data_IF_385447764393
#
_entry.id   IF_385447764393
#
_cell.length_a   1.000
_cell.length_b   1.000
_cell.length_c   1.000
_cell.angle_alpha   90.00
_cell.angle_beta   90.00
_cell.angle_gamma   90.00
#
_symmetry.space_group_name_H-M   'P 1'
#
loop_
_entity.id
_entity.type
_entity.pdbx_description
1 polymer ?
#
# COMPACT_ATOMS: atom_id res chain seq x y z
N UNK A 1 -10.61 -15.53 -9.51
CA UNK A 1 -10.51 -14.09 -10.20
C UNK A 1 -9.58 -13.19 -10.30
N UNK A 2 -9.03 -13.13 -11.24
CA UNK A 2 -7.78 -12.02 -11.33
C UNK A 2 -7.93 -10.98 -10.80
N UNK A 3 -7.30 -9.24 -9.67
CA UNK A 3 -7.60 -8.20 -9.76
C UNK A 3 -7.70 -7.35 -10.70
N UNK A 4 -8.86 -6.57 -10.48
CA UNK A 4 -9.10 -5.24 -12.06
C UNK A 4 -7.57 -4.30 -11.42
N UNK A 5 -7.26 -3.48 -12.48
CA UNK A 5 -6.02 -2.78 -12.33
C UNK A 5 -6.77 -1.73 -13.78
N UNK A 6 -5.79 -0.81 -12.78
CA UNK A 6 -5.69 0.56 -14.03
C UNK A 6 -5.25 1.86 -12.97
N UNK A 7 -5.84 3.38 -13.49
CA UNK A 7 -5.26 4.17 -12.90
C UNK A 7 -6.49 4.19 -11.87
N UNK A 8 -5.74 5.24 -10.89
CA UNK A 8 -7.13 5.59 -9.81
C UNK A 8 -8.61 6.06 -10.24
N UNK A 9 -8.62 6.92 -11.39
CA UNK A 9 -9.52 7.39 -11.93
C UNK A 9 -10.31 6.31 -12.52
N UNK A 10 -10.07 5.10 -12.93
CA UNK A 10 -11.09 3.52 -13.08
C UNK A 10 -11.00 2.69 -11.76
N UNK A 11 -11.10 3.13 -10.57
CA UNK A 11 -11.35 2.57 -9.23
C UNK A 11 -12.53 2.80 -9.30
N UNK A 12 -13.58 1.26 -8.91
CA UNK A 12 -14.67 1.71 -8.54
C UNK A 12 -15.10 2.35 -7.26
N UNK A 13 -14.69 3.27 -6.43
CA UNK A 13 -14.80 3.67 -5.17
C UNK A 13 -15.98 3.40 -4.20
N UNK A 14 -16.97 4.26 -4.69
CA UNK A 14 -18.03 4.25 -4.04
C UNK A 14 -18.96 3.11 -4.34
N UNK A 15 -18.43 1.76 -4.77
CA UNK A 15 -18.51 0.47 -5.18
C UNK A 15 -17.90 -0.46 -4.02
N UNK A 16 -16.90 -0.24 -4.15
CA UNK A 16 -15.67 -0.52 -2.66
C UNK A 16 -16.11 -0.01 -1.59
N UNK A 17 -16.35 1.24 -1.38
CA UNK A 17 -16.30 1.72 0.27
C UNK A 17 -17.88 2.71 0.10
N UNK A 18 -18.81 1.54 0.14
CA UNK A 18 -20.35 2.48 -0.09
C UNK A 18 -20.58 3.42 0.89
N UNK A 19 -19.80 3.60 2.15
CA UNK A 19 -20.41 4.42 3.24
C UNK A 19 -19.40 5.16 3.07
N UNK A 20 -19.14 5.73 2.11
CA UNK A 20 -18.38 7.12 2.17
C UNK A 20 -19.01 8.01 1.28
N UNK A 21 -18.94 9.32 1.72
CA UNK A 21 -19.64 10.52 1.50
C UNK A 21 -18.84 10.71 -0.23
N UNK A 22 -19.41 11.96 -0.83
CA UNK A 22 -18.88 12.49 -2.09
C UNK A 22 -17.43 13.29 -1.64
N UNK A 23 -17.48 13.51 -0.85
CA UNK A 23 -16.20 15.07 0.02
C UNK A 23 -15.16 13.95 0.01
N UNK A 24 -15.41 12.47 0.95
CA UNK A 24 -14.71 11.64 1.34
C UNK A 24 -13.97 10.73 -0.03
N UNK A 25 -14.80 10.31 -1.08
CA UNK A 25 -14.51 10.05 -2.44
C UNK A 25 -13.17 10.89 -3.46
N UNK A 26 -13.51 12.37 -3.38
CA UNK A 26 -12.92 13.03 -4.14
C UNK A 26 -11.30 13.52 -3.01
N UNK A 27 -11.34 13.21 -1.49
CA UNK A 27 -10.18 13.07 -0.77
C UNK A 27 -9.67 12.11 -1.32
N UNK A 28 -9.97 10.71 -1.41
CA UNK A 28 -9.49 9.86 -1.85
C UNK A 28 -8.44 9.97 -3.13
N UNK A 29 -9.57 10.16 -3.88
CA UNK A 29 -8.91 10.75 -5.37
C UNK A 29 -8.23 11.79 -5.26
N UNK A 30 -8.03 12.36 -4.67
CA UNK A 30 -6.68 13.90 -4.70
C UNK A 30 -5.67 13.12 -3.93
N UNK A 31 -5.34 12.37 -2.52
CA UNK A 31 -4.48 11.81 -2.07
C UNK A 31 -3.73 10.46 -3.52
N UNK A 32 -4.32 9.66 -3.69
CA UNK A 32 -4.25 8.85 -5.06
C UNK A 32 -3.18 9.70 -5.73
N UNK A 33 -3.71 10.90 -6.35
CA UNK A 33 -2.91 11.81 -7.24
C UNK A 33 -1.82 12.31 -6.74
N UNK A 34 -1.47 12.47 -5.37
CA UNK A 34 -0.28 12.44 -4.95
C UNK A 34 0.78 11.71 -5.01
N UNK A 35 0.05 10.51 -4.68
CA UNK A 35 1.45 9.22 -5.12
C UNK A 35 1.50 8.82 -6.24
N UNK A 36 0.19 8.89 -7.31
CA UNK A 36 1.18 8.71 -8.40
C UNK A 36 1.80 9.96 -9.63
N UNK A 37 1.86 11.06 -9.34
CA UNK A 37 2.53 12.30 -9.32
C UNK A 37 4.28 11.72 -8.85
N UNK A 38 4.42 11.22 -7.18
CA UNK A 38 5.27 11.23 -6.97
C UNK A 38 6.03 9.95 -7.82
N UNK A 39 5.82 9.02 -8.38
CA UNK A 39 6.37 7.89 -9.04
C UNK A 39 7.37 8.18 -9.94
N UNK A 40 8.00 7.40 -10.31
CA UNK A 40 9.10 7.63 -10.81
C UNK A 40 8.65 7.39 -12.32
N UNK A 41 9.38 8.38 -13.37
CA UNK A 41 9.14 9.08 -14.57
C UNK A 41 9.28 7.47 -15.34
N UNK A 42 8.09 7.38 -16.45
CA UNK A 42 7.70 6.31 -17.04
C UNK A 42 7.35 5.31 -16.46
N UNK A 43 6.83 5.38 -15.22
CA UNK A 43 6.52 4.20 -14.33
C UNK A 43 4.94 4.60 -14.63
N UNK A 44 4.15 4.09 -15.26
CA UNK A 44 2.15 4.05 -14.91
C UNK A 44 1.97 3.88 -14.00
N UNK A 45 1.48 4.43 -12.94
CA UNK A 45 0.71 3.58 -11.39
C UNK A 45 -0.48 2.99 -11.81
N UNK A 46 -0.11 1.81 -11.16
CA UNK A 46 -0.65 0.86 -11.61
C UNK A 46 -2.24 0.47 -10.30
N UNK A 47 -3.20 0.72 -10.36
CA UNK A 47 -3.71 0.52 -8.86
C UNK A 47 -4.54 -0.78 -9.64
N UNK A 48 -4.63 -1.80 -8.25
CA UNK A 48 -5.48 -3.29 -8.44
C UNK A 48 -6.29 -3.27 -7.49
N UNK A 49 -7.67 -3.78 -7.88
CA UNK A 49 -8.84 -3.87 -6.84
C UNK A 49 -9.54 -4.95 -7.02
N UNK A 50 -10.35 -5.57 -6.03
CA UNK A 50 -11.28 -6.57 -5.99
C UNK A 50 -12.61 -5.94 -5.32
N UNK A 51 -13.39 -6.63 -6.32
CA UNK A 51 -15.07 -5.76 -6.22
C UNK A 51 -15.60 -6.18 -4.70
N UNK A 52 -15.03 -8.29 -5.12
CA UNK A 52 -15.59 -9.23 -4.25
C UNK A 52 -15.13 -9.11 -2.55
N UNK A 53 -13.92 -8.45 -2.39
CA UNK A 53 -13.06 -8.08 -1.33
C UNK A 53 -13.97 -6.82 -0.59
N UNK A 54 -14.89 -6.07 -1.03
CA UNK A 54 -15.62 -4.87 -0.55
C UNK A 54 -16.27 -5.70 0.17
N UNK A 55 -16.69 -6.80 0.41
CA UNK A 55 -17.84 -6.79 1.78
C UNK A 55 -16.54 -7.84 2.64
N UNK A 56 -16.96 -7.30 4.00
CA UNK A 56 -16.51 -8.51 5.34
C UNK A 56 -16.79 -9.75 5.56
N UNK A 57 -15.96 -11.24 5.34
CA UNK A 57 -16.72 -11.99 5.34
C UNK A 57 -16.31 -12.87 6.65
N UNK A 58 -15.63 -11.94 7.66
CA UNK A 58 -14.92 -12.69 8.29
C UNK A 58 -13.63 -12.70 8.33
N UNK A 59 -12.94 -12.87 10.03
CA UNK A 59 -11.25 -13.13 9.85
C UNK A 59 -11.08 -14.37 8.87
N UNK A 60 -10.15 -14.10 8.25
CA UNK A 60 -9.28 -14.94 7.32
C UNK A 60 -7.89 -15.25 7.51
N UNK A 61 -7.02 -16.22 7.62
CA UNK A 61 -5.73 -16.74 7.34
C UNK A 61 -4.80 -15.80 6.52
N UNK A 62 -5.70 -14.29 6.05
CA UNK A 62 -4.81 -13.75 5.16
C UNK A 62 -5.76 -12.81 4.98
N UNK A 63 -5.17 -11.80 5.09
CA UNK A 63 -6.16 -10.25 4.46
C UNK A 63 -6.14 -9.75 3.63
N UNK A 64 -7.84 -9.59 3.05
CA UNK A 64 -8.36 -9.68 2.44
C UNK A 64 -7.98 -8.05 2.04
N UNK A 65 -6.50 -8.03 0.82
CA UNK A 65 -6.79 -6.34 0.04
C UNK A 65 -7.79 -5.75 -0.61
N UNK A 66 -8.64 -4.75 -0.40
CA UNK A 66 -9.48 -4.10 -1.75
C UNK A 66 -9.03 -3.38 -2.41
N UNK A 67 -8.41 -2.91 -2.21
CA UNK A 67 -7.55 -1.53 -3.01
C UNK A 67 -6.27 -1.98 -2.59
N UNK A 68 -5.11 -1.57 -3.73
CA UNK A 68 -3.76 -2.01 -3.63
C UNK A 68 -3.50 -0.86 -4.56
N UNK A 69 -2.11 -0.28 -4.71
CA UNK A 69 -0.86 0.16 -5.02
C UNK A 69 0.40 -0.42 -4.66
N UNK A 70 1.14 -1.52 -5.74
CA UNK A 70 2.52 -1.52 -5.74
C UNK A 70 3.48 -0.63 -6.33
N UNK A 71 4.34 0.03 -6.32
CA UNK A 71 5.73 0.15 -6.65
C UNK A 71 6.84 -0.42 -6.45
N UNK A 72 6.84 -1.44 -7.32
CA UNK A 72 8.41 -2.15 -7.62
C UNK A 72 9.71 -1.73 -8.06
N UNK A 73 10.28 -1.34 -7.38
CA UNK A 73 11.97 -1.18 -8.27
C UNK A 73 12.74 -2.41 -8.81
N UNK A 74 12.62 -2.70 -9.90
CA UNK A 74 13.62 -3.50 -10.31
C UNK A 74 15.49 -2.96 -10.07
N UNK A 75 15.75 -3.69 -9.54
CA UNK A 75 17.53 -3.46 -9.70
C UNK A 75 17.89 -5.04 -10.47
N UNK A 76 18.59 -4.73 -11.47
CA UNK A 76 19.27 -5.90 -11.67
C UNK A 76 20.48 -6.13 -10.65
N UNK A 77 20.70 -7.92 -9.95
CA UNK A 77 21.66 -8.21 -9.10
C UNK A 77 21.77 -7.41 -7.39
N UNK A 78 20.52 -6.38 -7.30
CA UNK A 78 19.99 -6.44 -5.66
C UNK A 78 19.01 -6.50 -5.40
N UNK A 79 18.50 -6.80 -4.62
CA UNK A 79 17.28 -7.46 -3.99
C UNK A 79 16.58 -6.08 -3.98
N UNK A 80 14.83 -6.70 -3.97
CA UNK A 80 13.83 -6.19 -5.39
C UNK A 80 13.22 -4.83 -3.87
N UNK A 81 13.22 -3.86 -4.46
CA UNK A 81 12.66 -2.77 -3.24
C UNK A 81 10.90 -2.32 -3.50
N UNK A 82 10.27 -2.70 -2.89
CA UNK A 82 8.50 -1.89 -2.78
C UNK A 82 8.38 -1.42 -2.39
N UNK A 83 7.23 -0.79 -2.85
CA UNK A 83 6.42 0.48 -1.79
C UNK A 83 4.93 0.29 -1.93
N UNK A 84 4.32 -0.11 -0.96
CA UNK A 84 2.85 -0.75 -0.89
C UNK A 84 2.26 0.22 -0.39
N UNK A 85 1.52 0.35 -1.26
CA UNK A 85 0.10 1.17 -0.05
C UNK A 85 -1.15 0.29 -0.68
N UNK A 86 -2.20 0.08 0.35
CA UNK A 86 -3.42 -0.44 0.33
C UNK A 86 -4.42 -0.18 1.26
N UNK A 87 -5.54 -0.75 0.77
CA UNK A 87 -6.58 -0.89 1.81
C UNK A 87 -7.32 -1.97 2.04
N UNK A 88 -7.55 -2.90 3.34
CA UNK A 88 -7.78 -4.24 3.17
C UNK A 88 -8.72 -3.97 4.63
N UNK A 89 -9.18 -4.98 5.08
CA UNK A 89 -10.01 -5.80 6.22
C UNK A 89 -8.86 -6.03 7.07
N UNK A 90 -9.63 -5.43 8.92
CA UNK A 90 -8.81 -6.17 10.01
C UNK A 90 -9.75 -6.90 10.44
N UNK A 91 -8.89 -8.49 11.16
CA UNK A 91 -9.56 -9.14 11.69
C UNK A 91 -11.22 -8.67 12.22
N UNK A 92 -11.21 -7.55 12.32
CA UNK A 92 -12.90 -6.97 13.26
C UNK A 92 -13.80 -6.75 12.85
N UNK A 93 -12.82 -6.64 10.99
CA UNK A 93 -14.04 -6.13 10.00
C UNK A 93 -14.10 -4.85 10.00
N UNK A 94 -12.91 -4.44 10.71
CA UNK A 94 -12.74 -2.78 10.26
C UNK A 94 -12.03 -2.63 9.21
N UNK A 95 -11.95 -1.39 8.38
CA UNK A 95 -10.97 -0.87 7.58
C UNK A 95 -10.16 -0.87 7.44
N UNK A 96 -9.11 -1.28 7.06
CA UNK A 96 -7.19 -1.11 7.52
C UNK A 96 -6.60 -0.43 6.39
N UNK A 97 -5.75 1.06 6.62
CA UNK A 97 -4.96 1.22 5.48
C UNK A 97 -3.80 1.17 6.06
N UNK A 98 -2.59 0.53 5.23
CA UNK A 98 -1.53 0.56 5.42
C UNK A 98 -0.58 0.68 4.36
N UNK A 99 0.36 1.48 4.87
CA UNK A 99 1.78 2.17 3.71
C UNK A 99 2.87 1.24 4.41
N UNK A 100 3.55 0.74 3.33
CA UNK A 100 5.01 0.23 3.71
C UNK A 100 5.97 0.26 2.87
N UNK A 101 6.99 0.03 3.16
CA UNK A 101 8.68 0.14 2.71
C UNK A 101 8.81 -1.17 2.44
N UNK A 102 8.75 -2.59 1.78
CA UNK A 102 9.56 -3.39 1.43
C UNK A 102 10.63 -3.74 0.66
N UNK A 103 11.68 -4.46 1.79
CA UNK A 103 13.16 -5.01 0.90
C UNK A 103 12.75 -6.20 0.59
N UNK A 104 13.22 -7.10 -0.15
CA UNK A 104 13.52 -7.93 -0.71
C UNK A 104 14.63 -9.02 0.35
N UNK A 105 14.39 -9.99 0.86
CA UNK A 105 15.33 -11.00 1.81
C UNK A 105 15.32 -12.35 1.90
N UNK A 106 16.80 -12.79 2.06
CA UNK A 106 17.06 -14.47 1.88
C UNK A 106 17.37 -14.55 3.54
N UNK A 107 16.97 -14.09 4.84
CA UNK A 107 16.60 -14.50 5.98
C UNK A 107 16.25 -15.72 6.30
N UNK A 108 16.53 -16.99 7.46
CA UNK A 108 15.86 -18.01 7.46
C UNK A 108 14.60 -18.02 8.03
N UNK A 109 13.87 -16.52 7.67
CA UNK A 109 13.13 -16.88 9.21
C UNK A 109 11.57 -16.47 8.38
N UNK A 110 12.21 -15.67 7.39
CA UNK A 110 11.37 -14.88 6.66
C UNK A 110 11.33 -14.35 5.03
N UNK A 111 11.01 -15.54 3.95
CA UNK A 111 11.48 -15.61 2.81
C UNK A 111 10.85 -15.26 1.78
N UNK A 112 10.61 -14.23 1.77
CA UNK A 112 10.46 -13.19 0.86
C UNK A 112 10.80 -11.56 0.83
N UNK A 113 10.15 -10.81 2.03
CA UNK A 113 10.63 -9.39 1.87
C UNK A 113 10.79 -9.17 3.69
N UNK A 114 10.81 -8.26 4.16
CA UNK A 114 10.98 -7.37 4.87
C UNK A 114 10.26 -6.33 4.67
N UNK A 115 9.17 -5.86 5.41
CA UNK A 115 8.52 -4.42 6.26
C UNK A 115 9.75 -3.99 7.11
N UNK A 116 10.03 -2.76 6.45
CA UNK A 116 11.11 -1.78 6.94
C UNK A 116 10.74 -0.71 7.47
N UNK A 117 9.72 -0.02 7.11
CA UNK A 117 8.91 0.85 7.53
C UNK A 117 7.31 0.66 6.93
N UNK A 118 6.36 1.23 7.72
CA UNK A 118 4.88 1.14 7.61
C UNK A 118 4.30 1.97 8.81
N UNK A 119 3.47 1.90 8.40
CA UNK A 119 1.85 3.33 8.67
C UNK A 119 0.97 2.34 8.73
N UNK A 120 0.40 2.14 9.46
CA UNK A 120 -0.61 1.43 9.58
C UNK A 120 -2.08 2.16 10.54
N UNK A 121 -2.72 2.24 9.91
CA UNK A 121 -4.22 3.04 10.42
C UNK A 121 -5.37 1.59 10.29
N UNK A 122 -6.44 1.14 11.53
CA UNK A 122 -7.80 0.47 11.73
C UNK A 122 -7.75 1.75 11.60
N UNK A 123 -9.29 1.66 10.91
CA UNK A 123 -10.44 2.90 10.63
C UNK A 123 -11.74 2.56 12.11
N UNK A 124 -11.95 3.69 12.85
CA UNK A 124 -12.50 3.57 13.81
C UNK A 124 -11.87 3.02 15.53
N UNK A 125 -10.94 2.85 15.49
CA UNK A 125 -9.59 2.59 17.16
C UNK A 125 -9.46 3.84 17.31
N UNK A 126 -9.16 4.76 16.80
CA UNK A 126 -9.08 6.57 17.04
C UNK A 126 -9.81 7.08 16.54
N UNK A 127 -11.37 7.30 16.02
CA UNK A 127 -11.72 8.18 15.68
C UNK A 127 -11.17 8.31 13.94
N UNK A 128 -10.65 8.06 13.08
CA UNK A 128 -9.63 8.43 12.13
C UNK A 128 -10.60 8.05 11.23
N UNK A 129 -11.01 8.75 10.55
CA UNK A 129 -12.22 8.04 9.21
C UNK A 129 -11.14 7.49 7.62
N UNK A 130 -11.54 6.70 7.19
CA UNK A 130 -11.22 6.07 6.05
C UNK A 130 -9.92 7.18 5.26
N UNK A 131 -10.77 8.07 4.73
CA UNK A 131 -10.36 9.21 3.83
C UNK A 131 -8.92 9.92 4.61
N UNK A 132 -8.75 9.87 5.72
CA UNK A 132 -8.03 10.71 6.49
C UNK A 132 -6.94 9.91 6.60
N UNK A 133 -7.41 8.41 7.11
CA UNK A 133 -6.08 7.03 6.99
C UNK A 133 -5.48 6.95 5.52
N UNK A 134 -6.65 7.01 4.72
CA UNK A 134 -6.06 7.34 3.44
C UNK A 134 -4.89 8.76 3.00
N UNK A 135 -5.01 9.19 3.17
CA UNK A 135 -4.53 10.96 3.07
C UNK A 135 -2.89 10.94 3.76
N UNK A 136 -3.10 10.26 4.78
CA UNK A 136 -1.47 10.59 5.87
C UNK A 136 -0.95 8.95 5.18
N UNK A 137 -1.99 7.73 4.60
CA UNK A 137 -1.15 7.06 3.91
C UNK A 137 -0.52 7.17 2.90
N UNK A 138 -0.97 8.27 1.81
CA UNK A 138 -1.00 8.40 0.15
C UNK A 138 0.79 10.00 0.83
N UNK A 139 0.10 10.18 1.54
CA UNK A 139 1.34 11.52 1.85
C UNK A 139 2.78 11.35 2.64
N UNK A 140 2.28 9.70 3.20
CA UNK A 140 3.69 8.50 3.63
C UNK A 140 4.50 8.23 2.63
N UNK A 141 3.64 7.43 1.85
CA UNK A 141 4.36 7.39 0.76
C UNK A 141 4.55 7.94 -0.52
N UNK A 142 4.34 9.09 -0.76
CA UNK A 142 4.53 9.56 -1.67
C UNK A 142 5.89 10.58 -1.07
N UNK A 143 6.08 10.95 -0.16
CA UNK A 143 7.69 10.98 0.73
C UNK A 143 8.86 9.80 0.69
N UNK A 144 7.99 8.75 0.54
CA UNK A 144 9.06 7.84 0.52
C UNK A 144 9.78 7.32 -1.20
N UNK A 145 8.45 7.92 -1.88
CA UNK A 145 8.72 7.52 -2.99
C UNK A 145 9.85 8.84 -3.39
N UNK A 146 10.12 9.67 -2.98
CA UNK A 146 11.13 10.79 -2.79
C UNK A 146 12.55 10.76 -2.82
N UNK A 147 12.54 9.26 -1.38
CA UNK A 147 13.75 8.99 -0.81
C UNK A 147 14.80 7.86 -1.74
N UNK A 148 16.07 7.84 -1.17
CA UNK A 148 16.59 7.21 -2.23
C UNK A 148 16.10 5.58 -3.06
N UNK A 149 16.02 5.17 -4.07
CA UNK A 149 15.24 3.92 -4.80
C UNK A 149 16.33 3.23 -4.42
N UNK A 150 17.18 2.92 -3.45
CA UNK A 150 18.22 2.08 -3.37
C UNK A 150 17.86 0.90 -2.28
N UNK A 151 17.94 -0.62 -2.12
CA UNK A 151 17.80 -1.15 -1.29
C UNK A 151 18.44 -1.52 0.00
N UNK A 152 19.92 -1.36 -0.20
CA UNK A 152 20.72 -0.72 0.98
C UNK A 152 20.66 0.16 1.80
N UNK A 153 20.28 1.37 0.94
CA UNK A 153 19.59 2.33 2.08
C UNK A 153 18.54 2.11 3.09
N UNK A 154 17.45 1.38 2.29
CA UNK A 154 16.11 1.39 3.45
C UNK A 154 16.91 -0.35 4.99
N UNK A 155 17.78 -0.89 3.86
CA UNK A 155 18.25 -2.21 4.91
C UNK A 155 19.13 -1.54 5.70
N UNK A 156 20.09 -0.18 5.64
CA UNK A 156 21.10 0.36 6.37
C UNK A 156 19.71 1.21 7.78
N UNK A 157 18.71 1.82 7.38
CA UNK A 157 18.07 2.62 8.22
C UNK A 157 17.13 1.75 9.41
N UNK A 158 17.17 0.23 8.90
CA UNK A 158 16.53 -0.57 10.22
C UNK A 158 17.37 -1.75 10.70
N UNK A 159 18.99 -1.50 10.01
CA UNK A 159 19.50 -2.20 10.64
C UNK A 159 18.83 -3.66 10.09
N UNK A 160 19.01 -3.14 9.24
CA UNK A 160 18.66 -5.49 8.75
C UNK A 160 20.14 -6.19 7.99
N UNK A 161 20.28 -7.31 8.15
CA UNK A 161 21.19 -8.00 7.70
C UNK A 161 21.29 -7.54 6.20
N UNK A 162 22.64 -7.34 6.07
CA UNK A 162 23.44 -7.14 4.62
C UNK A 162 23.16 -8.35 3.71
N UNK A 163 22.90 -8.24 2.13
CA UNK A 163 22.76 -9.22 1.64
C UNK A 163 24.07 -10.00 1.57
N UNK A 164 23.54 -11.84 1.66
CA UNK A 164 24.45 -12.97 1.71
C UNK A 164 24.28 -12.81 0.19
N UNK A 165 25.74 -12.89 -0.40
CA UNK A 165 26.38 -12.58 -1.54
C UNK A 165 26.21 -14.07 -2.82
#
# INVERSE_FOLDING_TARGET
>A
MPMSRGTFDHVPVSTLFPQLSAAAVESLQRAARIVDAAQPQGTAAMWEWKLEHAVFTGPQSQTWVILLLDVVQPTSGSDWLEFQFQVGWTDQGQHEVTASVNVGCWCESNHGAHDVDVLTFAVGDDDISLSRAFEAGAERMAGWLTEPQNPEFWRARENLPARRP
#
